data_IF_651860660463
#
_entry.id   IF_651860660463
#
_cell.length_a   1.000
_cell.length_b   1.000
_cell.length_c   1.000
_cell.angle_alpha   90.00
_cell.angle_beta   90.00
_cell.angle_gamma   90.00
#
_symmetry.space_group_name_H-M   'P 1'
#
loop_
_entity.id
_entity.type
_entity.pdbx_description
1 polymer ?
#
# COMPACT_ATOMS: atom_id res chain seq x y z
N UNK A 1 -68.77 -12.79 -5.33
CA UNK A 1 -67.01 -12.69 -5.63
C UNK A 1 -66.66 -12.04 -4.46
N UNK A 2 -65.75 -12.61 -3.71
CA UNK A 2 -65.01 -12.42 -3.04
C UNK A 2 -63.42 -11.95 -3.21
N UNK A 3 -62.88 -10.69 -3.74
CA UNK A 3 -61.61 -10.39 -4.03
C UNK A 3 -60.69 -10.79 -2.67
N UNK A 4 -59.85 -11.73 -2.63
CA UNK A 4 -58.65 -11.99 -1.69
C UNK A 4 -57.45 -11.56 -2.26
N UNK A 5 -57.52 -10.18 -1.75
CA UNK A 5 -55.92 -9.37 -1.90
C UNK A 5 -55.02 -9.73 -0.92
N UNK A 6 -54.06 -10.81 -1.72
CA UNK A 6 -52.78 -11.13 -1.06
C UNK A 6 -51.95 -9.73 -1.10
N UNK A 7 -51.73 -9.78 -0.02
CA UNK A 7 -50.62 -8.70 0.56
C UNK A 7 -48.78 -9.19 0.44
N UNK A 8 -48.00 -8.76 -0.71
CA UNK A 8 -47.09 -9.41 -0.59
C UNK A 8 -46.19 -8.40 0.10
N UNK A 9 -45.97 -8.86 1.62
CA UNK A 9 -44.64 -8.48 2.48
C UNK A 9 -43.01 -8.75 2.08
N UNK A 10 -42.89 -7.35 1.47
CA UNK A 10 -41.42 -7.19 0.93
C UNK A 10 -40.47 -7.13 2.37
N UNK A 11 -40.01 -8.19 2.40
CA UNK A 11 -38.49 -8.13 3.57
C UNK A 11 -38.12 -7.64 3.33
N UNK A 12 -37.67 -6.04 3.01
CA UNK A 12 -36.27 -5.56 3.09
C UNK A 12 -35.47 -5.72 4.27
N UNK A 13 -34.63 -6.95 3.75
CA UNK A 13 -33.86 -7.09 4.75
C UNK A 13 -32.58 -5.84 4.24
N UNK A 14 -32.83 -5.06 5.21
CA UNK A 14 -31.49 -3.85 5.47
C UNK A 14 -30.32 -4.70 6.22
N UNK A 15 -29.55 -4.72 5.71
CA UNK A 15 -28.21 -5.10 5.96
C UNK A 15 -27.72 -3.65 6.81
N UNK A 16 -28.19 -3.83 8.04
CA UNK A 16 -27.34 -2.91 8.73
C UNK A 16 -25.70 -3.15 8.26
N UNK A 17 -24.81 -2.69 7.93
CA UNK A 17 -23.46 -2.33 7.53
C UNK A 17 -23.25 -1.85 9.58
N UNK A 18 -22.47 -3.00 10.28
CA UNK A 18 -22.42 -2.47 11.49
C UNK A 18 -20.93 -1.49 11.43
N UNK A 19 -21.49 -0.61 11.89
CA UNK A 19 -20.43 0.83 11.80
C UNK A 19 -19.67 0.42 13.08
N UNK A 20 -18.12 -0.20 12.65
CA UNK A 20 -17.53 -0.68 13.85
C UNK A 20 -16.93 0.82 13.90
N UNK A 21 -17.35 0.97 15.36
CA UNK A 21 -16.37 2.17 16.07
C UNK A 21 -15.04 1.80 16.54
N UNK A 22 -14.19 2.34 15.79
CA UNK A 22 -12.95 2.52 15.93
C UNK A 22 -12.57 3.33 17.38
N UNK A 23 -11.56 3.03 18.51
CA UNK A 23 -11.71 3.90 19.45
C UNK A 23 -10.48 4.61 19.07
N UNK A 24 -10.13 5.44 19.15
CA UNK A 24 -9.20 7.04 18.75
C UNK A 24 -8.37 6.48 19.83
N UNK A 25 -8.98 6.47 21.03
CA UNK A 25 -7.78 6.88 22.39
C UNK A 25 -7.25 5.36 22.50
N UNK A 26 -8.04 4.40 22.15
CA UNK A 26 -7.03 3.02 22.65
C UNK A 26 -6.07 2.70 21.56
N UNK A 27 -6.23 3.25 20.06
CA UNK A 27 -5.35 3.08 19.41
C UNK A 27 -3.64 4.13 19.64
N UNK A 28 -4.52 5.10 20.03
CA UNK A 28 -3.54 6.06 20.85
C UNK A 28 -2.66 5.65 21.71
N UNK A 29 -3.43 4.98 22.65
CA UNK A 29 -2.55 4.15 23.98
C UNK A 29 -1.40 3.14 22.89
N UNK A 30 -2.01 2.25 22.35
CA UNK A 30 -1.06 1.01 21.55
C UNK A 30 -0.07 1.64 20.91
N UNK A 31 -0.10 2.48 20.36
CA UNK A 31 1.01 3.13 19.30
C UNK A 31 1.75 3.94 20.23
N UNK A 32 1.75 4.36 21.55
CA UNK A 32 2.54 4.72 22.52
C UNK A 32 2.87 4.24 23.58
N UNK A 33 2.86 2.85 23.47
CA UNK A 33 3.15 1.90 24.31
C UNK A 33 4.20 0.87 23.07
N UNK A 34 3.72 0.43 22.06
CA UNK A 34 4.35 -0.46 21.21
C UNK A 34 5.05 0.19 20.18
N UNK A 35 4.51 0.92 19.12
CA UNK A 35 4.97 1.42 17.77
C UNK A 35 5.54 2.55 18.04
N UNK A 36 5.97 3.47 18.62
CA UNK A 36 6.73 4.55 18.50
C UNK A 36 8.15 4.51 19.21
N UNK A 37 8.33 3.04 19.58
CA UNK A 37 9.97 2.75 19.76
C UNK A 37 10.94 2.66 18.26
N UNK A 38 9.99 2.53 17.05
CA UNK A 38 10.34 2.12 16.04
C UNK A 38 9.83 3.55 14.92
N UNK A 39 8.53 4.14 15.12
CA UNK A 39 7.94 4.94 14.11
C UNK A 39 8.19 6.42 14.86
N UNK A 40 8.37 7.03 15.99
CA UNK A 40 8.90 7.98 16.87
C UNK A 40 6.64 8.59 17.09
N UNK A 41 7.03 9.12 17.80
CA UNK A 41 5.85 10.36 18.36
C UNK A 41 4.85 11.11 17.10
N UNK A 42 5.53 11.86 16.33
CA UNK A 42 4.92 11.93 14.94
C UNK A 42 5.08 11.26 13.91
N UNK A 43 5.16 9.80 13.93
CA UNK A 43 5.20 8.76 12.55
C UNK A 43 5.91 9.14 11.69
N UNK A 44 7.39 9.80 12.10
CA UNK A 44 8.43 10.16 11.21
C UNK A 44 9.33 9.58 11.56
N UNK A 45 9.15 8.13 12.20
CA UNK A 45 10.79 7.58 12.62
C UNK A 45 11.72 7.93 13.61
N UNK A 46 11.89 7.43 14.65
CA UNK A 46 12.48 7.85 15.95
C UNK A 46 13.91 7.94 15.61
N UNK A 47 14.20 9.36 15.89
CA UNK A 47 15.30 9.58 15.63
C UNK A 47 16.56 8.85 16.51
N UNK A 48 16.82 8.12 17.28
CA UNK A 48 17.65 7.93 18.25
C UNK A 48 17.69 5.89 17.61
N UNK A 49 16.91 5.48 16.79
CA UNK A 49 16.92 4.38 16.23
C UNK A 49 17.61 4.24 15.14
N UNK A 50 18.92 3.55 15.67
CA UNK A 50 20.19 2.89 14.58
C UNK A 50 19.83 1.77 13.91
N UNK A 51 18.50 1.86 13.03
CA UNK A 51 18.20 0.59 12.15
C UNK A 51 18.87 0.87 10.23
N UNK A 52 19.54 0.04 10.21
CA UNK A 52 20.08 -0.12 9.13
C UNK A 52 19.08 0.42 8.18
N UNK A 53 17.68 -0.32 8.07
CA UNK A 53 16.75 0.13 7.45
C UNK A 53 15.53 0.88 8.63
N UNK A 54 15.25 2.02 8.40
CA UNK A 54 14.28 2.82 8.89
C UNK A 54 13.14 2.79 8.26
N UNK A 55 12.06 2.87 9.40
CA UNK A 55 10.57 2.28 9.05
C UNK A 55 10.15 3.90 8.17
N UNK A 56 9.19 3.33 7.56
CA UNK A 56 8.46 4.40 6.73
C UNK A 56 7.91 5.52 7.46
N UNK A 57 7.99 7.02 6.98
CA UNK A 57 7.44 8.19 7.26
C UNK A 57 5.69 7.49 7.61
N UNK A 58 5.15 7.22 8.56
CA UNK A 58 3.24 7.21 8.43
C UNK A 58 3.08 8.43 7.82
N UNK A 59 2.97 9.66 8.24
CA UNK A 59 2.88 10.99 7.92
C UNK A 59 2.89 11.11 6.32
N UNK A 60 3.34 10.30 5.86
CA UNK A 60 3.55 10.32 3.88
C UNK A 60 3.17 8.94 3.27
N UNK A 61 2.63 7.93 4.57
CA UNK A 61 1.95 7.02 4.22
C UNK A 61 1.23 6.80 2.76
N UNK A 62 0.96 6.04 1.49
CA UNK A 62 -0.08 5.79 0.69
C UNK A 62 -1.12 4.73 1.29
N UNK A 63 -1.09 3.89 2.15
CA UNK A 63 -1.58 3.16 2.76
C UNK A 63 -2.48 3.38 3.38
N UNK A 64 -3.78 2.74 2.75
CA UNK A 64 -5.09 2.76 3.51
C UNK A 64 -5.33 2.51 4.76
N UNK A 65 -6.43 2.75 5.55
CA UNK A 65 -6.31 2.33 7.44
C UNK A 65 -6.55 0.41 7.60
N UNK A 66 -7.51 -0.07 6.08
CA UNK A 66 -7.18 -1.60 5.88
C UNK A 66 -6.03 -1.93 5.90
N UNK A 67 -5.49 -1.66 4.82
CA UNK A 67 -4.05 -1.82 4.39
C UNK A 67 -2.61 -1.29 5.55
N UNK A 68 -3.42 -0.57 6.18
CA UNK A 68 -2.05 -0.14 7.47
C UNK A 68 -2.73 -1.40 8.56
N UNK A 69 -3.77 -1.34 8.95
CA UNK A 69 -4.19 -2.93 9.67
C UNK A 69 -3.48 -4.53 9.07
N UNK A 70 -3.56 -4.62 7.57
CA UNK A 70 -2.90 -6.00 7.29
C UNK A 70 -1.57 -5.95 7.69
N UNK A 71 -1.25 -4.86 7.33
CA UNK A 71 0.68 -4.89 7.65
C UNK A 71 0.94 -4.99 9.16
N UNK A 72 0.11 -4.21 10.15
CA UNK A 72 0.00 -4.82 11.47
C UNK A 72 -0.23 -5.92 11.79
N UNK A 73 -1.11 -6.40 11.29
CA UNK A 73 -1.82 -7.71 11.88
C UNK A 73 -0.80 -9.16 11.45
N UNK A 74 -0.48 -9.44 10.30
CA UNK A 74 0.39 -9.92 9.35
C UNK A 74 1.92 -9.61 9.30
N UNK A 75 2.69 -8.36 9.60
CA UNK A 75 3.85 -7.86 9.13
C UNK A 75 4.20 -7.48 8.22
N UNK A 76 5.18 -6.93 8.21
CA UNK A 76 5.27 -6.31 6.61
C UNK A 76 5.85 -7.40 5.64
N UNK A 77 6.75 -8.05 6.19
CA UNK A 77 7.30 -9.45 5.05
C UNK A 77 6.53 -10.04 4.78
N UNK A 78 4.97 -10.56 5.00
CA UNK A 78 4.19 -10.81 4.90
C UNK A 78 3.61 -10.17 3.53
N UNK A 79 3.94 -8.87 3.69
CA UNK A 79 3.01 -8.47 2.55
C UNK A 79 4.42 -8.07 1.49
N UNK A 80 5.57 -8.75 1.56
CA UNK A 80 6.52 -8.53 0.27
C UNK A 80 7.73 -7.84 0.50
N UNK A 81 7.66 -7.34 2.19
CA UNK A 81 8.77 -6.32 2.52
C UNK A 81 10.01 -7.52 2.73
N UNK A 82 10.98 -7.38 2.74
CA UNK A 82 12.42 -8.01 2.48
C UNK A 82 12.83 -8.71 4.15
N UNK A 83 12.53 -7.61 4.91
CA UNK A 83 12.82 -7.37 6.06
C UNK A 83 11.85 -7.84 7.39
N UNK A 84 11.71 -8.80 8.21
CA UNK A 84 11.41 -9.00 9.17
C UNK A 84 10.71 -7.06 10.76
N UNK A 85 11.68 -6.48 10.22
CA UNK A 85 11.66 -5.10 10.87
C UNK A 85 10.22 -4.91 11.07
N UNK A 86 8.99 -5.26 10.25
CA UNK A 86 7.82 -4.91 10.88
C UNK A 86 7.07 -5.79 11.35
N UNK A 87 6.98 -6.44 12.66
CA UNK A 87 6.97 -7.67 13.28
C UNK A 87 5.69 -8.22 13.02
N UNK A 88 4.88 -9.14 13.28
CA UNK A 88 3.32 -9.90 13.21
C UNK A 88 2.97 -9.30 14.56
N UNK A 89 1.78 -8.69 14.62
CA UNK A 89 1.22 -8.43 16.10
C UNK A 89 -0.20 -9.17 16.30
N UNK A 90 -0.42 -9.93 15.44
CA UNK A 90 -1.70 -10.75 15.36
C UNK A 90 -1.53 -12.25 16.77
N UNK A 91 -0.57 -11.92 17.12
CA UNK A 91 -0.06 -12.52 18.97
C UNK A 91 -0.03 -11.99 19.72
N UNK A 92 -0.05 -10.58 19.62
CA UNK A 92 0.02 -9.69 20.68
C UNK A 92 -1.66 -9.02 21.34
N UNK A 93 -2.18 -8.51 19.78
CA UNK A 93 -3.64 -7.71 20.15
C UNK A 93 -4.37 -8.55 19.41
N UNK A 94 -5.59 -8.28 19.41
CA UNK A 94 -6.68 -8.80 18.93
C UNK A 94 -6.80 -7.51 17.55
N UNK A 95 -8.10 -8.44 16.42
CA UNK A 95 -8.18 -7.73 14.91
C UNK A 95 -8.67 -6.42 16.19
N UNK A 96 -9.35 -6.19 16.90
CA UNK A 96 -10.42 -5.01 17.13
C UNK A 96 -9.16 -3.75 17.90
N UNK A 97 -7.92 -4.33 18.33
CA UNK A 97 -7.17 -3.62 18.94
C UNK A 97 -6.07 -3.27 17.57
N UNK A 98 -5.33 -4.27 16.96
CA UNK A 98 -4.74 -3.43 15.64
C UNK A 98 -5.93 -2.68 14.57
N UNK A 99 -7.49 -2.71 14.76
CA UNK A 99 -8.01 -1.52 13.91
C UNK A 99 -7.93 -0.03 14.64
N UNK A 100 -8.10 -0.46 15.91
CA UNK A 100 -8.11 0.95 16.45
C UNK A 100 -6.45 1.59 16.68
N UNK A 101 -5.62 0.80 16.57
CA UNK A 101 -4.41 1.42 16.01
C UNK A 101 -4.04 1.92 14.78
N UNK A 102 -4.54 1.57 13.47
CA UNK A 102 -4.84 1.70 12.60
C UNK A 102 -5.41 2.48 12.25
N UNK A 103 -6.54 2.57 12.54
CA UNK A 103 -7.33 4.25 12.79
C UNK A 103 -6.43 5.15 13.34
N UNK A 104 -6.11 5.04 14.76
CA UNK A 104 -5.40 6.41 15.18
C UNK A 104 -4.22 6.55 14.04
N UNK A 105 -2.92 5.87 13.46
CA UNK A 105 -2.05 5.98 12.33
C UNK A 105 -3.23 7.00 11.55
N UNK A 106 -4.16 6.48 10.69
CA UNK A 106 -4.40 7.22 9.56
C UNK A 106 -4.81 8.93 10.10
N UNK A 107 -6.05 9.17 11.50
CA UNK A 107 -5.97 9.72 11.61
C UNK A 107 -5.38 11.35 12.09
N UNK A 108 -4.57 10.61 12.95
CA UNK A 108 -3.24 11.62 13.74
C UNK A 108 -2.24 11.79 12.84
N UNK A 109 -1.63 10.72 11.90
CA UNK A 109 -0.47 11.21 11.19
C UNK A 109 -0.93 11.76 9.43
N UNK A 110 -1.42 11.38 8.75
CA UNK A 110 -2.05 11.05 7.44
C UNK A 110 -3.93 11.54 7.29
N UNK A 111 -3.97 12.69 8.46
CA UNK A 111 -5.75 12.81 8.15
C UNK A 111 -6.21 13.01 6.61
N UNK A 112 -5.54 13.52 5.81
CA UNK A 112 -5.59 14.67 4.15
C UNK A 112 -5.24 13.51 3.21
N UNK A 113 -4.75 11.80 3.69
CA UNK A 113 -4.42 11.26 2.98
C UNK A 113 -5.34 10.88 1.70
N UNK A 114 -6.47 10.43 1.57
CA UNK A 114 -7.50 10.42 0.48
C UNK A 114 -7.53 11.46 -0.29
N UNK A 115 -8.04 12.87 0.28
CA UNK A 115 -7.97 13.68 -0.43
C UNK A 115 -6.38 14.25 -1.40
N UNK A 116 -5.51 13.97 -0.49
CA UNK A 116 -4.35 14.04 -1.47
C UNK A 116 -3.98 12.77 -2.70
N UNK A 117 -4.13 11.63 -2.31
CA UNK A 117 -4.51 10.24 -3.17
C UNK A 117 -5.21 11.06 -4.82
N UNK A 118 -6.89 11.26 -4.49
CA UNK A 118 -7.78 11.85 -5.17
C UNK A 118 -7.52 12.98 -6.07
N UNK A 119 -7.08 14.11 -5.58
CA UNK A 119 -6.29 15.05 -6.27
C UNK A 119 -5.07 14.58 -7.05
N UNK A 120 -4.19 13.50 -6.55
CA UNK A 120 -3.20 13.60 -7.69
C UNK A 120 -3.93 12.24 -8.85
N UNK A 121 -4.92 11.78 -8.66
CA UNK A 121 -5.53 10.72 -9.87
C UNK A 121 -6.35 11.69 -10.52
N UNK A 122 -6.88 12.77 -10.75
CA UNK A 122 -7.52 13.76 -10.96
C UNK A 122 -7.03 14.85 -12.08
N UNK A 123 -5.51 14.76 -11.36
CA UNK A 123 -4.55 15.86 -11.63
C UNK A 123 -3.87 14.44 -13.17
N UNK A 124 -4.14 13.20 -13.07
CA UNK A 124 -3.32 12.32 -13.83
C UNK A 124 -4.20 12.45 -15.32
N UNK A 125 -3.82 11.87 -16.74
CA UNK A 125 -4.37 11.80 -17.91
C UNK A 125 -5.78 10.97 -17.54
N UNK A 126 -6.31 10.68 -18.40
CA UNK A 126 -7.64 10.14 -18.66
C UNK A 126 -7.19 9.04 -19.80
N UNK A 127 -7.70 7.77 -19.83
CA UNK A 127 -7.15 6.84 -20.52
C UNK A 127 -8.28 6.80 -21.56
N UNK A 128 -8.33 6.85 -23.21
CA UNK A 128 -9.06 5.97 -23.87
C UNK A 128 -9.63 5.01 -24.01
N UNK A 129 -10.75 4.61 -24.57
CA UNK A 129 -11.21 2.97 -24.53
C UNK A 129 -10.07 2.42 -25.14
N UNK A 130 -9.59 3.26 -26.42
CA UNK A 130 -8.85 2.09 -27.49
C UNK A 130 -7.62 1.86 -26.82
N UNK A 131 -6.94 3.38 -25.80
CA UNK A 131 -5.55 2.37 -25.74
C UNK A 131 -5.60 1.68 -24.13
N UNK A 132 -6.63 1.52 -23.25
CA UNK A 132 -7.10 0.00 -22.43
C UNK A 132 -6.69 -0.55 -22.94
N UNK A 133 -6.79 -1.59 -24.37
CA UNK A 133 -6.69 -2.39 -25.27
C UNK A 133 -5.62 -3.23 -25.64
N UNK A 134 -4.21 -1.82 -24.92
CA UNK A 134 -2.91 -2.18 -25.42
C UNK A 134 -1.61 -1.80 -24.39
N UNK A 135 -2.99 -1.42 -22.88
CA UNK A 135 -2.02 -1.08 -21.66
C UNK A 135 -1.31 -2.02 -21.43
N UNK A 136 -1.57 -3.96 -21.42
CA UNK A 136 -1.04 -4.72 -20.51
C UNK A 136 0.47 -4.81 -21.04
N UNK A 137 0.20 -4.92 -22.81
CA UNK A 137 1.24 -5.78 -23.50
C UNK A 137 2.11 -4.10 -23.08
N UNK A 138 1.94 -3.03 -22.97
CA UNK A 138 2.47 -1.93 -22.76
C UNK A 138 3.80 -2.01 -21.41
N UNK A 139 2.39 -2.30 -20.30
CA UNK A 139 2.70 -2.68 -19.22
C UNK A 139 3.84 -3.18 -19.00
N UNK A 140 3.71 -4.62 -19.46
CA UNK A 140 4.77 -6.07 -19.84
C UNK A 140 6.19 -5.48 -20.13
N UNK A 141 5.55 -4.68 -21.86
CA UNK A 141 7.00 -4.50 -21.96
C UNK A 141 7.93 -3.37 -21.52
N UNK A 142 7.51 -2.41 -20.66
CA UNK A 142 8.14 -1.38 -19.99
C UNK A 142 8.58 -1.83 -18.69
N UNK A 143 7.81 -2.60 -18.11
CA UNK A 143 8.12 -3.77 -16.74
C UNK A 143 9.25 -4.17 -17.01
N UNK A 144 9.58 -5.40 -18.05
CA UNK A 144 10.86 -5.64 -18.32
C UNK A 144 11.84 -5.30 -18.54
N UNK A 145 12.07 -4.07 -19.58
CA UNK A 145 12.91 -3.31 -19.45
C UNK A 145 13.54 -2.28 -18.21
N UNK A 146 12.66 -1.59 -17.55
CA UNK A 146 12.96 -0.68 -16.32
C UNK A 146 12.69 -1.46 -14.92
N UNK A 147 11.97 -2.14 -15.01
CA UNK A 147 11.27 -2.47 -13.33
C UNK A 147 12.27 -3.70 -12.89
N UNK A 148 11.94 -4.16 -13.74
CA UNK A 148 12.70 -5.69 -13.55
C UNK A 148 14.08 -6.09 -13.28
N UNK A 149 14.77 -5.13 -13.24
CA UNK A 149 16.14 -4.85 -13.17
C UNK A 149 16.47 -4.99 -11.79
N UNK A 150 15.26 -3.93 -11.17
CA UNK A 150 15.31 -4.38 -9.10
C UNK A 150 14.41 -5.97 -8.97
N UNK A 151 13.03 -5.42 -9.57
CA UNK A 151 11.86 -6.30 -8.81
C UNK A 151 11.87 -7.62 -9.46
N UNK A 152 13.05 -7.85 -10.10
CA UNK A 152 12.41 -9.35 -10.87
C UNK A 152 12.11 -9.71 -11.85
N UNK A 153 12.16 -10.31 -13.27
CA UNK A 153 11.35 -10.47 -14.08
C UNK A 153 9.43 -11.01 -13.70
N UNK A 154 9.86 -11.84 -12.72
CA UNK A 154 8.45 -12.51 -12.01
C UNK A 154 7.57 -11.40 -10.51
N UNK A 155 8.12 -10.78 -10.35
CA UNK A 155 8.06 -9.27 -9.91
C UNK A 155 8.59 -9.83 -8.06
N UNK A 156 9.08 -10.69 -7.90
CA UNK A 156 9.47 -11.28 -6.39
C UNK A 156 11.01 -10.38 -5.68
N UNK A 157 11.40 -9.09 -6.26
CA UNK A 157 12.02 -8.16 -5.69
C UNK A 157 13.72 -9.02 -5.67
N UNK A 158 13.87 -10.04 -6.38
CA UNK A 158 15.09 -10.63 -7.31
C UNK A 158 15.31 -10.60 -8.45
N UNK A 159 16.55 -10.58 -8.49
CA UNK A 159 17.05 -10.12 -10.21
C UNK A 159 18.91 -10.05 -9.41
N UNK A 160 19.56 -10.14 -10.92
CA UNK A 160 21.00 -9.81 -11.14
C UNK A 160 21.61 -9.52 -10.52
N UNK A 161 21.01 -7.59 -10.51
CA UNK A 161 21.06 -6.51 -9.96
C UNK A 161 21.14 -6.54 -8.24
N UNK A 162 20.11 -6.88 -8.43
CA UNK A 162 20.09 -7.34 -6.51
C UNK A 162 21.40 -8.42 -5.88
N UNK A 163 20.94 -9.18 -6.31
CA UNK A 163 22.56 -10.14 -6.30
C UNK A 163 23.68 -9.64 -5.89
N UNK A 164 23.98 -8.69 -7.03
CA UNK A 164 25.32 -7.87 -6.87
C UNK A 164 25.35 -6.89 -6.07
N UNK A 165 24.11 -6.63 -5.81
CA UNK A 165 24.57 -5.52 -5.16
C UNK A 165 23.64 -5.72 -3.18
N UNK A 166 23.55 -6.79 -3.05
CA UNK A 166 23.00 -7.41 -1.63
C UNK A 166 24.10 -6.95 -0.69
N UNK A 167 25.45 -7.19 -1.29
CA UNK A 167 26.25 -7.10 0.01
C UNK A 167 27.08 -5.44 0.25
N UNK A 168 26.23 -4.60 -0.31
CA UNK A 168 26.62 -3.36 -0.45
C UNK A 168 25.94 -2.89 1.40
N UNK A 169 26.87 -2.28 2.02
CA UNK A 169 26.39 -1.52 3.44
C UNK A 169 25.10 -0.58 2.72
N UNK A 170 23.78 -0.55 3.57
CA UNK A 170 22.69 -0.40 3.64
C UNK A 170 21.88 -0.29 2.45
N UNK A 171 22.78 -1.41 1.69
CA UNK A 171 21.63 -2.33 0.32
C UNK A 171 19.84 -2.09 0.81
N UNK A 172 18.67 -1.89 0.15
CA UNK A 172 17.74 -2.02 0.59
C UNK A 172 17.00 -2.76 -0.77
N UNK A 173 16.34 -4.21 -0.49
CA UNK A 173 15.75 -4.92 -1.34
C UNK A 173 14.25 -4.17 -1.58
N UNK A 174 14.40 -4.40 -2.95
CA UNK A 174 12.87 -4.02 -3.37
C UNK A 174 12.03 -5.45 -2.86
N UNK A 175 10.74 -4.55 -2.87
CA UNK A 175 9.43 -5.39 -2.33
C UNK A 175 9.10 -6.55 -3.22
N UNK A 176 8.98 -7.82 -3.27
CA UNK A 176 8.05 -8.75 -3.53
C UNK A 176 6.84 -8.07 -4.34
N UNK A 177 6.78 -7.47 -4.94
CA UNK A 177 5.17 -7.08 -5.80
C UNK A 177 4.22 -7.85 -6.31
N UNK A 178 4.51 -9.34 -6.17
CA UNK A 178 3.60 -10.24 -5.80
C UNK A 178 2.49 -10.63 -4.68
N UNK A 179 3.32 -9.88 -3.95
CA UNK A 179 2.42 -9.86 -2.22
C UNK A 179 2.07 -8.90 -1.89
N UNK A 180 2.09 -7.85 -2.65
CA UNK A 180 1.70 -6.19 -2.50
C UNK A 180 0.15 -6.01 -2.00
N UNK A 181 0.26 -5.33 -1.05
CA UNK A 181 -1.13 -4.71 -0.77
C UNK A 181 -1.52 -3.62 -1.85
N UNK A 182 -1.04 -3.10 -2.34
CA UNK A 182 -1.61 -1.56 -3.40
C UNK A 182 -2.05 -2.12 -4.05
N UNK A 183 -3.40 -1.19 -4.25
CA UNK A 183 -4.23 -1.30 -5.35
C UNK A 183 -3.45 -0.78 -6.80
N UNK A 184 -4.04 -0.90 -8.13
CA UNK A 184 -3.38 -0.48 -9.38
C UNK A 184 -3.18 0.91 -9.22
N UNK A 185 -4.22 1.90 -9.02
CA UNK A 185 -3.81 3.25 -8.59
C UNK A 185 -2.71 3.36 -7.93
N UNK A 186 -2.63 3.03 -6.84
CA UNK A 186 -1.64 3.39 -5.89
C UNK A 186 0.00 2.62 -6.33
N UNK A 187 -0.01 1.76 -7.36
CA UNK A 187 0.91 1.46 -7.67
C UNK A 187 1.25 2.50 -9.15
N UNK A 188 0.51 3.01 -9.70
CA UNK A 188 0.58 4.03 -10.54
C UNK A 188 1.32 5.22 -9.66
N UNK A 189 0.67 5.54 -8.58
CA UNK A 189 1.32 6.51 -8.25
C UNK A 189 2.42 6.67 -7.49
N UNK A 190 2.25 5.46 -7.14
CA UNK A 190 4.28 5.22 -6.49
C UNK A 190 5.03 5.05 -7.39
N UNK A 191 4.86 4.47 -8.70
CA UNK A 191 5.35 4.66 -10.16
C UNK A 191 5.99 5.95 -10.18
N UNK A 192 5.06 6.98 -10.51
CA UNK A 192 5.09 8.23 -10.60
C UNK A 192 5.83 8.95 -9.67
N UNK A 193 5.69 9.10 -8.93
CA UNK A 193 6.25 9.88 -7.74
C UNK A 193 7.29 9.21 -6.89
N UNK A 194 7.61 8.09 -6.74
CA UNK A 194 8.94 7.37 -6.38
C UNK A 194 8.53 7.31 -4.65
N UNK A 195 9.13 6.42 -4.21
CA UNK A 195 9.07 5.77 -3.05
C UNK A 195 9.36 7.09 -2.07
N UNK A 196 10.57 7.82 -2.40
CA UNK A 196 10.64 9.02 -1.01
C UNK A 196 9.48 10.12 -1.40
N UNK A 197 8.54 10.28 -1.98
CA UNK A 197 7.69 10.78 -2.06
C UNK A 197 6.25 10.22 -0.73
N UNK A 198 6.66 8.68 -0.96
CA UNK A 198 5.10 8.59 -0.16
C UNK A 198 6.42 7.91 1.04
N UNK A 199 7.25 8.51 1.75
CA UNK A 199 7.47 8.16 3.16
C UNK A 199 8.98 7.17 3.00
N UNK A 200 8.93 6.80 2.56
CA UNK A 200 10.71 5.79 2.35
C UNK A 200 11.73 6.79 2.65
N UNK A 201 12.89 6.40 3.42
CA UNK A 201 14.00 7.63 4.28
C UNK A 201 14.98 7.68 2.55
N UNK A 202 15.32 6.81 1.92
CA UNK A 202 15.69 6.72 0.69
C UNK A 202 15.02 6.87 -0.61
N UNK A 203 15.36 7.18 -1.97
CA UNK A 203 15.25 7.54 -2.88
C UNK A 203 15.51 5.80 -4.09
N UNK A 204 15.60 4.60 -3.30
CA UNK A 204 15.70 3.44 -3.50
C UNK A 204 14.40 3.04 -4.61
N UNK A 205 13.26 3.63 -4.56
CA UNK A 205 12.52 3.84 -5.80
C UNK A 205 12.48 5.02 -6.09
N UNK A 206 12.42 5.19 -7.38
CA UNK A 206 12.73 6.56 -8.61
C UNK A 206 11.63 6.92 -8.84
N UNK A 207 11.15 8.30 -9.06
CA UNK A 207 10.26 8.89 -9.91
C UNK A 207 10.34 8.52 -11.05
N UNK A 208 9.53 8.05 -11.93
CA UNK A 208 8.99 7.75 -13.23
C UNK A 208 8.33 9.38 -14.07
N UNK A 209 8.11 10.34 -13.20
CA UNK A 209 7.00 11.04 -14.16
C UNK A 209 7.95 12.22 -15.20
N UNK A 210 9.19 12.10 -14.73
CA UNK A 210 10.00 12.45 -16.01
C UNK A 210 10.16 11.94 -17.48
N UNK A 211 10.21 10.70 -17.40
CA UNK A 211 10.33 9.74 -18.06
C UNK A 211 9.28 8.93 -18.79
N UNK A 212 8.04 8.82 -18.13
CA UNK A 212 6.96 8.10 -18.89
C UNK A 212 5.96 9.12 -18.67
N UNK A 213 4.84 9.04 -19.76
CA UNK A 213 3.46 9.79 -19.44
C UNK A 213 3.01 8.87 -18.31
N UNK A 214 1.45 9.51 -17.67
CA UNK A 214 0.58 8.63 -17.24
C UNK A 214 0.23 7.40 -17.90
N UNK A 215 0.14 6.93 -19.06
CA UNK A 215 -0.20 6.38 -19.94
C UNK A 215 0.11 4.98 -19.87
N UNK A 216 1.53 5.49 -20.07
CA UNK A 216 2.69 4.15 -19.83
C UNK A 216 2.55 3.95 -18.42
N UNK A 217 3.06 4.88 -17.52
CA UNK A 217 2.80 4.39 -15.61
C UNK A 217 1.65 3.70 -15.48
N UNK A 218 0.29 4.01 -16.11
CA UNK A 218 -0.82 3.51 -15.57
C UNK A 218 -0.89 2.20 -16.52
N UNK A 219 -0.14 1.98 -17.27
CA UNK A 219 -0.19 0.37 -18.17
C UNK A 219 0.72 -0.50 -17.33
N UNK A 220 1.65 0.17 -17.02
CA UNK A 220 2.78 -0.51 -16.05
C UNK A 220 2.07 -1.27 -14.60
N UNK A 221 1.56 -0.20 -14.08
CA UNK A 221 0.49 -0.53 -12.76
C UNK A 221 -0.89 -1.46 -13.13
N UNK A 222 -0.90 -1.56 -13.74
CA UNK A 222 -2.22 -2.58 -14.78
C UNK A 222 -1.62 -4.11 -14.85
N UNK A 223 -0.42 -4.28 -15.18
CA UNK A 223 0.56 -5.22 -15.30
C UNK A 223 0.79 -6.01 -14.16
N UNK A 224 1.46 -5.23 -13.14
CA UNK A 224 1.53 -5.62 -12.13
C UNK A 224 0.61 -6.21 -11.00
N UNK A 225 -0.80 -5.27 -11.27
CA UNK A 225 -1.48 -5.72 -10.78
C UNK A 225 -2.79 -7.10 -11.10
N UNK A 226 -2.65 -7.30 -12.62
CA UNK A 226 -3.15 -8.58 -13.18
C UNK A 226 -2.14 -9.30 -13.33
N UNK A 227 -1.11 -9.75 -13.70
CA UNK A 227 -0.67 -10.67 -13.89
C UNK A 227 1.10 -11.07 -13.42
N UNK A 228 1.20 -9.95 -12.00
CA UNK A 228 2.15 -9.78 -11.16
C UNK A 228 1.81 -10.36 -9.67
N UNK A 229 1.16 -9.47 -9.60
CA UNK A 229 0.42 -9.73 -8.40
C UNK A 229 -0.91 -11.04 -7.99
N UNK A 230 -0.39 -12.17 -7.02
CA UNK A 230 -0.85 -12.50 -6.35
C UNK A 230 -2.14 -12.90 -5.86
N UNK A 231 -2.01 -11.58 -4.48
CA UNK A 231 -2.75 -11.37 -3.54
C UNK A 231 -3.98 -10.63 -4.29
N UNK A 232 -5.43 -11.31 -3.92
CA UNK A 232 -6.28 -10.86 -4.25
C UNK A 232 -6.90 -9.89 -3.07
#
# INVERSE_FOLDING_TARGET
>A
MKFIILGFFLLSSMYAQEIKDHSFENGKIIYQQTCVSCHGKSGSTNPYMQLVVKPRKLSKTILTQEQSFQITKEGAHFWGAHSDLMPTFKYVFTDSELEDVSYYIAKAFNPDREKKIQKLLDESDSISKEDQSKMLKTGEKIFNRNCSMCHGMSGNGQSEYVEQSKAQKNFIYPYDLRRTLLTEEQIFLYAKYGGKYWGTMKDDMPSWKNKYDDFILKSVAKYVNEKIKTVK
#
